data_IF_795016168937
#
_entry.id   IF_795016168937
#
_cell.length_a   1.000
_cell.length_b   1.000
_cell.length_c   1.000
_cell.angle_alpha   90.00
_cell.angle_beta   90.00
_cell.angle_gamma   90.00
#
_symmetry.space_group_name_H-M   'P 1'
#
loop_
_entity.id
_entity.type
_entity.pdbx_description
1 polymer ?
#
# COMPACT_ATOMS: atom_id res chain seq x y z
N UNK A 1 -10.82 17.09 -10.08
CA UNK A 1 -11.71 15.57 -9.02
C UNK A 1 -11.13 14.99 -7.87
N UNK A 2 -11.51 15.35 -7.23
CA UNK A 2 -10.85 14.28 -6.05
C UNK A 2 -10.76 13.05 -6.46
N UNK A 3 -9.52 12.33 -6.18
CA UNK A 3 -9.51 10.39 -5.88
C UNK A 3 -8.65 10.09 -5.10
N UNK A 4 -9.41 9.13 -4.51
CA UNK A 4 -9.12 8.37 -3.20
C UNK A 4 -7.55 7.77 -3.15
N UNK A 5 -7.51 7.17 -4.34
CA UNK A 5 -6.22 6.58 -4.79
C UNK A 5 -4.95 7.91 -4.63
N UNK A 6 -5.11 9.25 -4.80
CA UNK A 6 -4.16 10.36 -4.57
C UNK A 6 -4.52 10.87 -3.49
N UNK A 7 -5.04 10.34 -2.76
CA UNK A 7 -5.08 10.71 -1.18
C UNK A 7 -6.07 12.27 -1.38
N UNK A 8 -7.47 11.66 -1.97
CA UNK A 8 -8.79 13.15 -1.67
C UNK A 8 -7.63 14.33 -2.43
N UNK A 9 -6.43 14.67 -3.37
CA UNK A 9 -6.54 14.75 -4.35
C UNK A 9 -6.34 15.16 -5.87
N UNK A 10 -6.18 15.81 -6.09
CA UNK A 10 -6.54 15.85 -8.00
C UNK A 10 -5.11 14.91 -8.65
N UNK A 11 -5.46 13.92 -9.69
CA UNK A 11 -4.50 13.51 -10.24
C UNK A 11 -3.92 14.29 -11.01
N UNK A 12 -2.29 14.10 -10.52
CA UNK A 12 -1.47 14.71 -11.26
C UNK A 12 -1.45 14.53 -12.79
N UNK A 13 -1.04 15.81 -13.55
CA UNK A 13 -1.09 15.84 -14.99
C UNK A 13 -0.62 15.33 -16.17
N UNK A 14 0.79 14.36 -15.68
CA UNK A 14 1.96 13.37 -15.90
C UNK A 14 0.71 11.94 -15.74
N UNK A 15 0.57 11.26 -15.07
CA UNK A 15 -0.69 10.23 -15.08
C UNK A 15 -1.79 10.68 -16.00
N UNK A 16 -2.51 11.69 -15.87
CA UNK A 16 -3.90 11.67 -16.99
C UNK A 16 -3.10 11.67 -17.65
N UNK A 17 -2.36 11.74 -18.85
CA UNK A 17 -1.40 11.73 -20.53
C UNK A 17 -1.44 9.90 -20.41
N UNK A 18 -0.49 9.98 -19.38
CA UNK A 18 0.07 8.02 -19.66
C UNK A 18 -1.16 7.17 -19.39
N UNK A 19 -2.87 7.49 -18.20
CA UNK A 19 -3.91 6.77 -18.48
C UNK A 19 -4.65 6.55 -19.93
N UNK A 20 -4.04 7.76 -20.75
CA UNK A 20 -4.30 7.76 -21.97
C UNK A 20 -3.34 6.25 -22.93
N UNK A 21 -2.43 6.72 -22.56
CA UNK A 21 -1.56 5.89 -23.21
C UNK A 21 -1.46 3.88 -22.87
N UNK A 22 -1.98 3.97 -21.25
CA UNK A 22 -2.65 2.29 -21.05
C UNK A 22 -3.52 1.94 -21.41
N UNK A 23 -4.67 2.99 -22.04
CA UNK A 23 -5.59 2.40 -22.23
C UNK A 23 -5.67 1.67 -24.04
N UNK A 24 -4.43 2.19 -24.30
CA UNK A 24 -4.09 1.86 -25.82
C UNK A 24 -3.58 0.40 -25.60
N UNK A 25 -2.97 -0.18 -24.80
CA UNK A 25 -2.71 -1.27 -24.46
C UNK A 25 -3.95 -2.35 -24.49
N UNK A 26 -3.53 -3.95 -24.44
CA UNK A 26 -4.53 -4.73 -24.05
C UNK A 26 -4.57 -5.14 -23.16
N UNK A 27 -5.80 -5.01 -22.26
CA UNK A 27 -6.12 -5.28 -20.56
C UNK A 27 -5.10 -6.55 -20.55
N UNK A 28 -4.97 -7.50 -21.31
CA UNK A 28 -3.27 -8.55 -21.02
C UNK A 28 -2.64 -8.00 -20.25
N UNK A 29 -1.88 -7.37 -21.88
CA UNK A 29 -0.62 -6.61 -21.50
C UNK A 29 -0.71 -5.68 -20.32
N UNK A 30 -1.61 -4.92 -19.99
CA UNK A 30 -1.30 -4.17 -18.69
C UNK A 30 -1.23 -4.90 -17.46
N UNK A 31 -2.06 -5.95 -17.79
CA UNK A 31 -2.24 -6.73 -16.25
C UNK A 31 -1.08 -7.44 -15.88
N UNK A 32 -0.39 -8.12 -17.01
CA UNK A 32 1.38 -8.94 -17.37
C UNK A 32 2.46 -7.48 -16.47
N UNK A 33 2.55 -6.62 -17.03
CA UNK A 33 2.81 -5.43 -16.82
C UNK A 33 3.11 -4.95 -15.72
N UNK A 34 1.73 -4.54 -14.96
CA UNK A 34 1.60 -4.66 -13.35
C UNK A 34 2.00 -5.65 -12.60
N UNK A 35 1.84 -7.13 -12.85
CA UNK A 35 2.41 -7.87 -12.26
C UNK A 35 4.13 -7.81 -12.20
N UNK A 36 4.65 -7.55 -13.20
CA UNK A 36 6.41 -7.07 -13.31
C UNK A 36 6.72 -5.91 -12.62
N UNK A 37 5.62 -4.47 -12.45
CA UNK A 37 5.79 -3.54 -11.33
C UNK A 37 5.96 -4.07 -10.31
N UNK A 38 4.42 -4.47 -10.07
CA UNK A 38 4.62 -4.95 -8.25
C UNK A 38 5.69 -5.87 -7.69
N UNK A 39 5.68 -6.74 -8.33
CA UNK A 39 7.24 -7.81 -8.10
C UNK A 39 8.25 -6.60 -7.90
N UNK A 40 8.44 -5.60 -8.61
CA UNK A 40 9.80 -5.12 -8.73
C UNK A 40 9.47 -3.89 -7.59
N UNK A 41 8.56 -3.12 -7.26
CA UNK A 41 8.64 -2.79 -6.09
C UNK A 41 8.95 -3.51 -4.87
N UNK A 42 7.93 -4.40 -4.47
CA UNK A 42 8.33 -5.91 -3.62
C UNK A 42 9.44 -6.07 -3.74
N UNK A 43 10.38 -6.99 -4.36
CA UNK A 43 11.70 -7.31 -4.67
C UNK A 43 12.11 -6.36 -5.74
N UNK A 44 12.85 -5.29 -5.45
CA UNK A 44 13.63 -4.70 -6.16
C UNK A 44 15.21 -5.42 -6.73
N UNK A 45 15.68 -5.34 -7.98
CA UNK A 45 15.16 -4.43 -9.13
C UNK A 45 13.87 -4.95 -9.88
N UNK A 46 13.32 -4.07 -10.11
CA UNK A 46 12.47 -4.51 -11.83
C UNK A 46 13.13 -4.70 -12.86
N UNK A 47 12.49 -5.64 -13.30
CA UNK A 47 13.44 -6.88 -14.60
C UNK A 47 12.42 -6.11 -15.50
N UNK A 48 13.24 -4.94 -16.06
CA UNK A 48 13.45 -4.39 -17.37
C UNK A 48 12.87 -5.23 -18.52
N UNK A 49 13.93 -5.86 -18.52
CA UNK A 49 13.85 -7.07 -19.67
C UNK A 49 12.70 -7.99 -20.11
N UNK A 50 12.11 -8.32 -19.02
CA UNK A 50 10.46 -8.91 -19.04
C UNK A 50 9.22 -7.84 -19.63
N UNK A 51 9.46 -6.97 -19.22
CA UNK A 51 9.20 -5.89 -19.89
C UNK A 51 9.08 -5.30 -21.03
N UNK A 52 10.13 -5.58 -21.37
CA UNK A 52 10.45 -5.12 -22.56
C UNK A 52 9.54 -6.61 -23.47
N UNK A 53 10.11 -7.89 -23.00
CA UNK A 53 9.77 -8.94 -24.02
C UNK A 53 8.04 -9.08 -24.27
N UNK A 54 7.36 -7.82 -22.99
CA UNK A 54 5.79 -7.97 -23.37
C UNK A 54 5.58 -6.93 -24.43
N UNK A 55 6.22 -5.95 -25.25
CA UNK A 55 5.83 -5.09 -25.82
C UNK A 55 7.06 -5.37 -27.19
N UNK A 56 7.91 -6.60 -27.44
CA UNK A 56 8.47 -6.59 -28.26
C UNK A 56 7.71 -7.21 -29.70
N UNK A 57 6.56 -7.69 -29.04
CA UNK A 57 5.52 -8.29 -30.30
C UNK A 57 4.17 -7.87 -31.27
N UNK A 58 4.45 -6.55 -31.21
CA UNK A 58 3.36 -6.15 -31.65
C UNK A 58 3.96 -4.34 -32.71
N UNK A 59 3.44 -3.99 -33.85
CA UNK A 59 3.95 -2.26 -34.05
C UNK A 59 3.30 -1.52 -33.60
N UNK A 60 2.49 -1.55 -33.06
CA UNK A 60 1.86 -0.70 -31.69
C UNK A 60 2.27 -0.42 -30.39
N UNK A 61 3.03 -1.21 -29.90
CA UNK A 61 3.83 -0.91 -28.99
C UNK A 61 5.10 0.03 -29.23
N UNK A 62 5.47 0.17 -30.59
CA UNK A 62 6.78 1.15 -30.81
C UNK A 62 6.78 2.46 -30.27
N UNK A 63 5.46 3.01 -30.37
CA UNK A 63 4.99 4.53 -30.12
C UNK A 63 4.64 5.01 -28.68
N UNK A 64 4.63 2.92 -27.96
CA UNK A 64 4.71 3.48 -26.30
C UNK A 64 5.95 3.48 -25.95
N UNK A 65 5.76 4.76 -24.96
CA UNK A 65 7.14 4.81 -23.97
C UNK A 65 6.63 4.60 -22.83
N UNK A 66 7.39 2.43 -22.73
CA UNK A 66 7.18 1.93 -21.73
C UNK A 66 7.74 1.86 -20.53
N UNK A 67 8.84 3.26 -20.37
CA UNK A 67 8.89 3.73 -18.68
C UNK A 67 8.13 4.58 -18.48
N UNK A 68 7.47 5.48 -18.88
CA UNK A 68 6.18 5.96 -18.66
C UNK A 68 4.83 4.91 -18.35
N UNK A 69 4.65 4.26 -18.91
CA UNK A 69 4.23 3.00 -18.55
C UNK A 69 4.12 1.97 -16.93
N UNK A 70 5.30 2.03 -16.81
CA UNK A 70 5.57 1.51 -15.84
C UNK A 70 5.67 2.77 -14.27
N UNK A 71 6.37 3.68 -15.01
CA UNK A 71 5.97 4.82 -13.59
C UNK A 71 5.14 5.16 -13.32
N UNK A 72 3.71 4.95 -14.39
CA UNK A 72 2.77 5.11 -13.90
C UNK A 72 1.85 4.30 -13.48
N UNK A 73 1.85 3.05 -13.89
CA UNK A 73 1.78 1.87 -13.22
C UNK A 73 2.48 1.54 -11.59
N UNK A 74 3.57 2.22 -11.71
CA UNK A 74 4.22 2.52 -10.41
C UNK A 74 3.74 3.33 -9.22
N UNK A 75 3.28 4.57 -9.80
CA UNK A 75 2.40 5.87 -9.09
C UNK A 75 0.90 5.03 -8.63
N UNK A 76 0.46 4.43 -9.66
CA UNK A 76 -1.15 3.91 -9.03
C UNK A 76 -0.82 3.09 -8.26
N UNK A 77 0.10 1.73 -8.00
CA UNK A 77 0.14 0.43 -7.09
C UNK A 77 0.83 1.58 -5.57
N UNK A 78 1.59 2.45 -5.60
CA UNK A 78 2.18 2.60 -4.51
C UNK A 78 1.06 3.34 -3.81
N UNK A 79 0.23 4.73 -4.55
CA UNK A 79 -0.04 5.89 -4.28
C UNK A 79 -1.85 4.83 -3.64
N UNK A 80 -2.63 4.13 -4.49
CA UNK A 80 -3.24 3.00 -3.76
C UNK A 80 -2.92 2.48 -2.41
N UNK A 81 -1.35 1.79 -2.35
CA UNK A 81 -1.25 1.31 -0.94
C UNK A 81 -1.01 2.24 -0.45
N UNK A 82 -0.62 3.40 -0.34
CA UNK A 82 0.35 4.77 0.29
C UNK A 82 -1.24 5.42 0.89
N UNK A 83 -1.96 5.45 0.50
CA UNK A 83 -3.70 5.89 0.85
C UNK A 83 -4.46 5.04 1.35
N UNK A 84 -4.47 3.76 1.43
CA UNK A 84 -5.12 2.95 1.81
C UNK A 84 -6.62 2.49 0.95
N UNK A 85 -6.22 3.12 -0.54
CA UNK A 85 -7.40 3.32 -1.02
C UNK A 85 -7.93 1.71 -1.77
N UNK A 86 -9.65 1.72 -1.26
CA UNK A 86 -10.42 0.32 -1.57
C UNK A 86 -10.07 0.13 -3.10
N UNK A 87 -10.19 -0.86 -3.47
CA UNK A 87 -9.22 -1.54 -4.76
C UNK A 87 -10.70 -1.40 -6.03
N UNK A 88 -11.88 -1.44 -5.35
CA UNK A 88 -13.32 -1.18 -6.25
C UNK A 88 -13.50 0.21 -6.25
N UNK A 89 -13.01 1.40 -5.22
CA UNK A 89 -13.09 2.65 -5.20
C UNK A 89 -11.67 3.32 -6.59
N UNK A 90 -10.42 2.60 -6.42
CA UNK A 90 -9.47 2.36 -7.60
C UNK A 90 -10.04 2.56 -9.02
N UNK A 91 -10.98 0.95 -9.01
CA UNK A 91 -11.56 0.76 -10.31
C UNK A 91 -12.41 2.15 -10.87
N UNK A 92 -12.97 2.02 -10.23
CA UNK A 92 -14.12 3.52 -10.30
C UNK A 92 -13.37 4.22 -10.81
N UNK A 93 -12.42 4.96 -9.80
CA UNK A 93 -11.58 6.44 -10.49
C UNK A 93 -10.87 5.77 -11.48
N UNK A 94 -10.06 4.84 -11.73
CA UNK A 94 -9.23 4.73 -13.16
C UNK A 94 -10.39 4.48 -14.20
N UNK A 95 -11.59 4.48 -14.31
CA UNK A 95 -12.73 4.50 -15.10
C UNK A 95 -13.18 5.85 -15.24
N UNK A 96 -13.34 6.95 -14.42
CA UNK A 96 -13.24 8.55 -14.13
C UNK A 96 -12.35 9.17 -15.00
N UNK A 97 -11.11 8.81 -15.00
CA UNK A 97 -10.12 8.77 -15.30
C UNK A 97 -9.90 8.75 -17.44
N UNK A 98 -10.48 7.65 -17.81
CA UNK A 98 -10.78 7.30 -19.16
C UNK A 98 -9.65 6.13 -19.31
N UNK A 99 -10.13 5.21 -18.53
CA UNK A 99 -8.88 3.58 -18.46
C UNK A 99 -10.43 3.15 -18.37
N UNK A 100 -10.08 2.24 -19.34
CA UNK A 100 -11.32 1.02 -19.99
C UNK A 100 -11.73 0.07 -18.99
N UNK A 101 -13.01 -0.34 -18.65
CA UNK A 101 -13.66 -0.99 -17.82
C UNK A 101 -12.54 -2.52 -17.72
N UNK A 102 -12.21 -3.02 -18.52
CA UNK A 102 -11.65 -4.16 -18.64
C UNK A 102 -10.05 -4.08 -18.01
N UNK A 103 -9.11 -2.52 -18.76
CA UNK A 103 -8.10 -2.53 -17.72
C UNK A 103 -8.01 -2.36 -16.67
N UNK A 104 -9.01 -1.45 -16.06
CA UNK A 104 -9.26 -1.03 -14.56
C UNK A 104 -9.94 -2.10 -13.54
N UNK A 105 -10.30 -3.10 -14.26
CA UNK A 105 -10.75 -4.31 -13.60
C UNK A 105 -9.34 -5.44 -13.62
N UNK A 106 -8.32 -5.13 -14.50
CA UNK A 106 -7.15 -6.17 -14.42
C UNK A 106 -6.21 -5.44 -13.49
N UNK A 107 -5.99 -3.80 -13.42
CA UNK A 107 -5.46 -3.55 -12.61
C UNK A 107 -5.89 -3.42 -10.63
N UNK A 108 -7.13 -3.44 -10.69
CA UNK A 108 -8.23 -3.96 -9.85
C UNK A 108 -7.37 -5.31 -9.29
N UNK A 109 -7.62 -6.36 -9.76
CA UNK A 109 -7.27 -8.00 -9.40
C UNK A 109 -5.59 -8.41 -9.21
N UNK A 110 -4.59 -6.96 -9.92
CA UNK A 110 -3.22 -7.14 -9.60
C UNK A 110 -3.43 -6.64 -8.10
N UNK A 111 -3.84 -5.29 -7.96
CA UNK A 111 -3.91 -4.86 -6.66
C UNK A 111 -4.57 -5.76 -5.29
N UNK A 112 -5.58 -6.32 -5.64
CA UNK A 112 -6.07 -7.40 -4.65
C UNK A 112 -4.64 -8.02 -4.55
N UNK A 113 -4.26 -8.84 -5.25
CA UNK A 113 -3.43 -10.27 -5.39
C UNK A 113 -1.94 -9.12 -4.57
N UNK A 114 -1.71 -8.30 -4.81
CA UNK A 114 -0.26 -7.84 -4.60
C UNK A 114 -0.60 -6.73 -3.01
N UNK A 115 -1.60 -6.39 -2.92
CA UNK A 115 -1.40 -5.25 -1.66
C UNK A 115 -1.28 -5.51 -0.69
N UNK A 116 -1.09 -6.66 0.25
CA UNK A 116 -0.27 -7.06 1.38
C UNK A 116 0.81 -6.87 1.68
N UNK A 117 1.54 -7.66 0.37
CA UNK A 117 3.01 -7.34 0.12
C UNK A 117 3.52 -6.10 -0.01
N UNK A 118 3.05 -5.71 -0.75
CA UNK A 118 3.11 -3.95 -0.98
C UNK A 118 2.95 -2.85 0.48
N UNK A 119 1.90 -3.37 1.29
CA UNK A 119 1.78 -3.19 2.60
C UNK A 119 3.13 -3.32 3.21
N UNK A 120 3.69 -4.00 3.37
CA UNK A 120 4.59 -5.17 4.18
C UNK A 120 5.60 -4.12 3.66
N UNK A 121 5.94 -4.03 2.69
CA UNK A 121 7.38 -3.48 1.86
C UNK A 121 7.52 -2.25 2.22
N UNK A 122 6.21 -1.00 2.27
CA UNK A 122 6.25 0.09 2.37
C UNK A 122 6.36 0.39 3.99
N UNK A 123 5.69 -0.47 4.79
CA UNK A 123 5.94 -0.57 6.05
C UNK A 123 7.34 -0.22 6.76
N UNK A 124 7.58 -1.40 5.79
CA UNK A 124 9.38 -2.24 6.54
C UNK A 124 10.01 -1.08 5.68
N UNK A 125 9.74 0.19 4.65
CA UNK A 125 10.87 1.13 4.21
C UNK A 125 10.22 2.44 4.87
N UNK A 126 9.11 2.47 5.82
CA UNK A 126 8.88 3.56 6.06
C UNK A 126 9.88 3.74 7.69
N UNK A 127 10.12 5.12 7.85
CA UNK A 127 10.72 5.43 8.56
C UNK A 127 9.68 5.68 10.05
N UNK A 128 10.46 4.52 11.16
CA UNK A 128 9.79 4.75 12.30
C UNK A 128 10.69 5.16 13.52
N UNK A 129 10.44 6.17 14.60
CA UNK A 129 10.55 6.26 15.45
C UNK A 129 10.48 5.31 16.55
N UNK A 130 11.63 4.48 17.30
CA UNK A 130 11.43 3.25 18.38
C UNK A 130 10.19 2.31 17.79
N UNK A 131 10.25 1.82 16.71
CA UNK A 131 9.16 0.41 16.19
C UNK A 131 8.66 0.14 17.38
N UNK A 132 7.66 -0.56 18.29
CA UNK A 132 7.05 -1.78 18.68
C UNK A 132 6.96 -2.53 17.49
N UNK A 133 7.74 -3.87 17.94
CA UNK A 133 8.18 -5.09 17.00
C UNK A 133 7.13 -6.27 17.78
N UNK A 134 7.41 -6.31 19.04
CA UNK A 134 6.52 -7.52 19.70
C UNK A 134 6.15 -6.90 21.09
N UNK A 135 5.05 -7.78 21.32
CA UNK A 135 4.11 -7.74 23.01
C UNK A 135 4.02 -9.10 23.14
N UNK A 136 4.28 -9.09 24.50
CA UNK A 136 4.23 -10.59 25.68
C UNK A 136 3.52 -10.11 26.55
N UNK A 137 2.33 -10.17 26.72
CA UNK A 137 2.22 -10.40 28.45
C UNK A 137 1.83 -11.47 29.13
N UNK A 138 2.17 -11.33 30.12
CA UNK A 138 1.89 -12.74 30.96
C UNK A 138 1.51 -12.35 32.81
N UNK A 139 0.61 -12.93 33.00
CA UNK A 139 0.50 -12.40 34.32
C UNK A 139 0.84 -13.32 35.26
N UNK A 140 1.72 -12.58 36.37
CA UNK A 140 1.97 -13.14 37.80
C UNK A 140 1.41 -13.30 38.44
N UNK A 141 0.88 -14.53 39.01
CA UNK A 141 -0.25 -14.49 40.07
C UNK A 141 0.04 -14.31 41.88
N UNK A 142 1.55 -14.66 41.68
CA UNK A 142 2.00 -14.44 43.08
C UNK A 142 2.60 -13.21 43.70
N UNK A 143 2.39 -12.30 42.42
CA UNK A 143 3.44 -10.68 42.77
C UNK A 143 2.03 -10.12 42.35
N UNK A 144 0.53 -11.00 41.77
CA UNK A 144 -0.67 -9.88 41.39
C UNK A 144 -0.37 -9.10 40.48
N UNK A 145 0.51 -9.21 39.82
CA UNK A 145 1.00 -7.98 38.50
C UNK A 145 0.85 -8.67 37.31
N UNK A 146 0.74 -7.63 36.11
CA UNK A 146 1.41 -8.45 34.56
C UNK A 146 2.52 -7.81 34.14
N UNK A 147 3.44 -8.49 33.66
CA UNK A 147 4.43 -8.57 33.10
C UNK A 147 4.28 -8.18 31.82
N UNK A 148 5.01 -7.22 30.91
CA UNK A 148 4.48 -6.59 29.75
C UNK A 148 5.80 -6.78 29.41
N UNK A 149 6.29 -7.87 28.24
CA UNK A 149 7.55 -7.91 27.58
C UNK A 149 7.58 -7.34 26.32
N UNK A 150 8.13 -6.07 25.62
CA UNK A 150 8.07 -5.29 24.67
C UNK A 150 9.38 -5.80 24.28
N UNK A 151 9.36 -5.57 22.45
CA UNK A 151 10.51 -5.46 21.70
C UNK A 151 10.27 -4.34 21.11
N UNK A 152 11.34 -3.11 21.09
CA UNK A 152 11.21 -1.96 20.73
C UNK A 152 12.38 -1.94 20.07
N UNK A 153 12.67 -1.33 19.20
CA UNK A 153 13.65 -1.48 17.99
C UNK A 153 14.83 -2.19 18.49
N UNK A 154 14.63 -3.55 18.26
CA UNK A 154 15.38 -4.73 18.93
C UNK A 154 15.71 -4.62 19.91
N UNK A 155 15.31 -3.87 20.75
CA UNK A 155 15.69 -3.70 22.66
C UNK A 155 14.47 -4.57 22.93
N UNK A 156 14.88 -5.76 23.60
CA UNK A 156 13.92 -6.07 24.78
C UNK A 156 13.48 -5.08 26.25
N UNK A 157 12.56 -4.95 26.47
CA UNK A 157 11.84 -3.95 27.94
C UNK A 157 11.14 -4.77 28.53
N UNK A 158 11.24 -5.42 29.61
CA UNK A 158 10.25 -5.72 30.87
C UNK A 158 9.76 -4.76 31.59
N UNK A 159 8.58 -4.75 31.70
CA UNK A 159 7.62 -3.82 32.65
C UNK A 159 6.41 -4.80 33.25
N UNK A 160 6.41 -4.40 34.69
CA UNK A 160 5.45 -4.93 36.02
C UNK A 160 4.50 -3.64 35.99
N UNK A 161 3.35 -4.40 35.78
CA UNK A 161 2.29 -3.23 35.90
C UNK A 161 1.03 -4.48 36.76
N UNK A 162 1.58 -3.21 38.43
CA UNK A 162 -0.03 -3.43 39.00
C UNK A 162 -1.64 -3.43 38.21
N UNK A 163 -2.48 -4.06 39.31
CA UNK A 163 -3.69 -3.92 38.52
C UNK A 163 -4.13 -2.76 38.24
N UNK A 164 -4.14 -1.63 38.99
CA UNK A 164 -4.45 -0.05 38.96
C UNK A 164 -3.63 0.34 37.40
N UNK A 165 -2.43 -0.08 37.58
CA UNK A 165 -1.79 0.74 36.22
C UNK A 165 -2.00 -0.30 34.79
N UNK A 166 -2.37 -1.33 35.00
CA UNK A 166 -3.37 -1.92 33.75
C UNK A 166 -4.21 -1.12 33.52
N UNK A 167 -5.29 -1.24 34.30
CA UNK A 167 -6.24 0.11 34.21
C UNK A 167 -6.38 0.85 33.23
N UNK A 168 -5.22 1.74 33.93
CA UNK A 168 -4.92 3.44 33.46
C UNK A 168 -4.19 2.92 32.27
N UNK A 169 -3.84 1.72 32.04
CA UNK A 169 -2.88 2.03 30.87
C UNK A 169 -4.18 1.44 29.80
N UNK A 170 -4.85 0.94 29.81
CA UNK A 170 -6.13 0.48 29.24
C UNK A 170 -6.83 1.45 29.05
N UNK A 171 -7.39 2.48 30.10
CA UNK A 171 -8.00 3.71 29.76
C UNK A 171 -7.34 4.30 28.58
N UNK A 172 -5.95 5.05 28.67
CA UNK A 172 -4.91 5.63 28.24
C UNK A 172 -5.10 5.09 26.34
N UNK A 173 -5.06 3.80 26.15
CA UNK A 173 -4.92 3.25 24.78
C UNK A 173 -6.70 2.82 24.36
N UNK A 174 -7.70 3.35 24.84
CA UNK A 174 -8.62 3.27 24.58
C UNK A 174 -9.50 4.60 23.88
N UNK A 175 -8.30 5.90 24.34
CA UNK A 175 -8.71 7.16 24.06
C UNK A 175 -7.52 7.54 23.68
N UNK A 176 -6.65 6.87 23.07
CA UNK A 176 -6.02 7.03 21.65
C UNK A 176 -6.27 6.11 20.64
N UNK A 177 -6.60 5.16 21.14
CA UNK A 177 -7.96 4.26 19.36
C UNK A 177 -9.09 5.34 19.35
N UNK A 178 -9.30 5.97 20.46
CA UNK A 178 -10.62 7.02 19.58
C UNK A 178 -9.63 8.38 19.04
N UNK A 179 -9.22 9.30 19.26
CA UNK A 179 -8.55 9.78 18.25
C UNK A 179 -8.05 9.74 17.10
N UNK A 180 -7.22 7.89 17.33
CA UNK A 180 -6.95 7.70 15.62
C UNK A 180 -7.71 7.04 14.87
N UNK A 181 -9.34 6.54 15.04
CA UNK A 181 -10.11 6.77 14.19
C UNK A 181 -10.72 8.33 13.65
N UNK A 182 -11.28 9.24 15.00
CA UNK A 182 -11.61 10.50 14.20
C UNK A 182 -10.31 11.13 13.27
N UNK A 183 -9.30 10.86 13.18
CA UNK A 183 -8.63 11.10 12.58
C UNK A 183 -8.49 10.21 11.23
N UNK A 184 -8.52 9.85 11.07
CA UNK A 184 -8.94 8.60 10.29
C UNK A 184 -10.29 9.00 9.25
N UNK A 185 -11.35 9.24 9.67
CA UNK A 185 -12.72 9.58 9.73
C UNK A 185 -12.43 11.50 8.86
N UNK A 186 -11.34 11.93 9.42
CA UNK A 186 -11.14 13.14 9.18
C UNK A 186 -10.74 13.45 7.85
N UNK A 187 -9.76 12.55 7.69
CA UNK A 187 -8.94 12.41 6.61
C UNK A 187 -9.71 11.97 4.94
#
# INVERSE_FOLDING_TARGET
>A
MRFRFCGDADCPDWVLVEINTLSKLSSIKLKLLAQVVAQGIINPPLQMDKAEKLFSESKLDADIDLKACIACITYILTSTTRFNCDSNALQNELQQLGLPREHSTSLKRVVDDQIGALTDKFRAASLKVNPLEDIVATVDADLKCAILDLKINGENRSVALTPFTVNVLLENLEEVRKTMVELKEAS
#
